data_IF_599345737192
#
_entry.id   IF_599345737192
#
_cell.length_a   1.000
_cell.length_b   1.000
_cell.length_c   1.000
_cell.angle_alpha   90.00
_cell.angle_beta   90.00
_cell.angle_gamma   90.00
#
_symmetry.space_group_name_H-M   'P 1'
#
loop_
_entity.id
_entity.type
_entity.pdbx_description
1 polymer ?
#
# COMPACT_ATOMS: atom_id res chain seq x y z
N UNK A 1 11.28 19.93 -8.80
CA UNK A 1 10.66 19.06 -8.57
C UNK A 1 9.78 18.98 -7.45
N UNK A 2 8.47 18.96 -7.15
CA UNK A 2 7.40 18.45 -6.06
C UNK A 2 8.01 16.85 -5.34
N UNK A 3 7.83 16.92 -4.64
CA UNK A 3 7.84 15.49 -3.74
C UNK A 3 7.09 15.07 -3.35
N UNK A 4 6.42 13.45 -3.99
CA UNK A 4 5.42 13.24 -3.68
C UNK A 4 5.48 12.49 -2.08
N UNK A 5 4.41 12.72 -1.81
CA UNK A 5 4.03 11.87 -0.16
C UNK A 5 2.76 11.20 0.10
N UNK A 6 2.90 10.48 0.85
CA UNK A 6 1.96 9.91 1.32
C UNK A 6 1.44 10.21 3.15
N UNK A 7 0.49 10.38 2.64
CA UNK A 7 -0.21 10.73 4.17
C UNK A 7 -0.85 10.08 4.85
N UNK A 8 -0.94 9.40 5.99
CA UNK A 8 -1.21 8.48 6.78
C UNK A 8 -1.62 8.69 8.16
N UNK A 9 -2.46 8.54 9.02
CA UNK A 9 -2.81 8.69 10.51
C UNK A 9 -2.22 7.72 10.84
N UNK A 10 -1.68 8.22 12.57
CA UNK A 10 -1.27 7.22 13.37
C UNK A 10 -2.16 5.83 13.60
N UNK A 11 -3.71 6.08 13.98
CA UNK A 11 -4.44 5.08 13.66
C UNK A 11 -4.45 3.97 12.77
N UNK A 12 -4.15 4.81 11.55
CA UNK A 12 -4.09 3.27 9.70
C UNK A 12 -2.55 2.76 10.17
N UNK A 13 -1.97 3.44 10.67
CA UNK A 13 -0.53 2.81 10.54
C UNK A 13 -0.86 1.10 11.83
N UNK A 14 -1.24 1.51 13.13
CA UNK A 14 -1.42 0.86 13.99
C UNK A 14 -2.45 -0.05 13.53
N UNK A 15 -3.44 0.11 12.75
CA UNK A 15 -4.44 -0.78 11.65
C UNK A 15 -3.44 -1.76 11.37
N UNK A 16 -2.48 -1.39 10.24
CA UNK A 16 -1.56 -1.90 9.42
C UNK A 16 -0.57 -2.87 10.00
N UNK A 17 -0.14 -2.49 11.02
CA UNK A 17 0.41 -3.26 11.99
C UNK A 17 -0.38 -4.22 12.68
N UNK A 18 -1.26 -3.94 13.32
CA UNK A 18 -2.08 -5.26 13.73
C UNK A 18 -2.61 -6.24 12.63
N UNK A 19 -3.07 -6.02 11.49
CA UNK A 19 -3.58 -6.86 10.77
C UNK A 19 -2.55 -7.68 10.15
N UNK A 20 -1.23 -6.96 9.89
CA UNK A 20 0.31 -8.35 9.88
C UNK A 20 0.76 -8.79 10.78
N UNK A 21 0.38 -8.31 11.98
CA UNK A 21 0.55 -9.62 13.02
C UNK A 21 -0.17 -11.14 13.06
N UNK A 22 -1.48 -10.38 12.63
CA UNK A 22 -2.46 -11.50 12.27
C UNK A 22 -2.30 -12.38 11.64
N UNK A 23 -1.81 -11.61 10.37
CA UNK A 23 -1.55 -12.84 8.96
C UNK A 23 -0.28 -13.42 9.27
N UNK A 24 0.66 -13.08 10.14
CA UNK A 24 2.27 -13.86 10.20
C UNK A 24 1.84 -15.59 9.68
N UNK A 25 2.81 -16.37 9.19
CA UNK A 25 3.83 -15.42 8.26
C UNK A 25 3.67 -15.06 6.93
N UNK A 26 2.20 -15.16 6.59
CA UNK A 26 1.95 -14.93 5.19
C UNK A 26 2.33 -13.17 5.01
N UNK A 27 2.25 -12.84 3.96
CA UNK A 27 2.38 -11.54 3.41
C UNK A 27 0.62 -10.84 3.63
N UNK A 28 0.98 -9.45 4.37
CA UNK A 28 -0.51 -9.38 4.38
C UNK A 28 -0.92 -8.07 3.09
N UNK A 29 -1.71 -7.46 2.86
CA UNK A 29 -2.01 -6.59 1.79
C UNK A 29 -3.38 -6.10 2.18
N UNK A 30 -3.12 -4.26 1.73
CA UNK A 30 -4.64 -3.76 1.89
C UNK A 30 -4.49 -3.05 0.74
N UNK A 31 -6.09 -2.77 0.30
CA UNK A 31 -6.07 -1.44 -0.79
C UNK A 31 -5.80 0.27 -0.23
N UNK A 32 -5.27 0.88 -0.23
CA UNK A 32 -5.44 2.54 0.38
C UNK A 32 -6.14 3.39 -0.17
N UNK A 33 -7.23 4.10 0.37
CA UNK A 33 -8.31 4.48 -0.47
C UNK A 33 -8.13 6.09 0.22
N UNK A 34 -8.22 6.78 -0.94
CA UNK A 34 -8.20 8.25 -0.37
C UNK A 34 -8.27 9.92 -1.53
N UNK A 35 -7.25 10.62 -1.37
CA UNK A 35 -7.39 11.74 -2.46
C UNK A 35 -6.27 11.80 -2.53
N UNK A 36 -5.64 12.05 -4.05
CA UNK A 36 -4.61 12.35 -4.84
C UNK A 36 -4.47 13.98 -4.65
N UNK A 37 -3.69 15.18 -4.19
CA UNK A 37 -4.04 16.62 -4.38
C UNK A 37 -2.47 17.02 -5.20
N UNK A 38 -3.08 17.62 -6.30
CA UNK A 38 -1.85 18.33 -7.10
C UNK A 38 -0.95 17.66 -7.55
N UNK A 39 -1.55 16.35 -7.85
CA UNK A 39 -0.58 14.97 -8.46
C UNK A 39 0.38 14.81 -7.21
N UNK A 40 0.98 14.86 -6.11
CA UNK A 40 2.32 14.86 -5.38
C UNK A 40 1.63 14.16 -4.54
N UNK A 41 0.22 14.85 -3.40
CA UNK A 41 0.12 14.46 -1.99
C UNK A 41 -1.51 13.07 -1.93
N UNK A 42 -1.11 12.02 -1.52
CA UNK A 42 -1.37 10.97 -1.39
C UNK A 42 -2.22 10.51 0.24
N UNK A 43 -3.43 10.85 0.19
CA UNK A 43 -3.82 11.10 1.20
C UNK A 43 -4.97 9.54 1.50
N UNK A 44 -4.26 8.84 2.42
CA UNK A 44 -5.25 7.63 2.66
C UNK A 44 -6.39 8.28 4.12
N UNK A 45 -7.47 7.89 3.38
CA UNK A 45 -9.02 8.27 4.42
C UNK A 45 -9.55 6.57 4.68
N UNK A 46 -9.05 5.90 4.06
CA UNK A 46 -9.67 3.90 4.03
C UNK A 46 -8.78 3.38 3.99
N UNK A 47 -8.62 2.21 4.92
CA UNK A 47 -7.59 1.43 4.73
C UNK A 47 -9.19 0.31 4.08
N UNK A 48 -8.82 -0.59 3.27
CA UNK A 48 -9.49 -1.72 3.25
C UNK A 48 -8.44 -3.15 3.00
N UNK A 49 -9.38 -3.77 4.07
CA UNK A 49 -7.94 -5.29 4.02
C UNK A 49 -8.53 -5.85 2.67
N UNK A 50 -7.60 -6.48 2.35
CA UNK A 50 -7.29 -7.80 1.03
C UNK A 50 -7.27 -8.98 1.69
N UNK A 51 -7.26 -10.25 1.10
CA UNK A 51 -7.46 -11.01 1.39
C UNK A 51 -5.72 -11.57 0.68
N UNK A 52 -5.03 -12.11 0.99
CA UNK A 52 -3.64 -12.79 0.28
C UNK A 52 -4.34 -14.07 -0.12
N UNK A 53 -4.65 -13.99 -1.08
CA UNK A 53 -5.22 -15.30 -2.47
C UNK A 53 -3.53 -16.82 -1.76
N UNK A 54 -2.88 -16.23 -2.34
CA UNK A 54 -1.40 -17.34 -1.76
C UNK A 54 -1.28 -17.49 -0.48
N UNK A 55 -1.49 -16.99 0.58
CA UNK A 55 -1.47 -17.12 1.74
C UNK A 55 0.37 -17.15 1.98
N UNK A 56 1.05 -16.64 1.04
CA UNK A 56 2.47 -17.03 1.55
C UNK A 56 3.57 -15.87 1.89
N UNK A 57 4.57 -16.33 2.61
CA UNK A 57 5.29 -15.52 3.29
C UNK A 57 6.32 -14.68 2.47
N UNK A 58 6.42 -14.73 1.24
CA UNK A 58 7.14 -14.03 0.17
C UNK A 58 6.67 -13.29 -1.36
N UNK A 59 5.02 -13.47 -1.19
CA UNK A 59 4.62 -13.18 -2.29
C UNK A 59 3.03 -12.83 -1.91
N UNK A 60 1.95 -11.94 -2.13
CA UNK A 60 0.77 -11.56 -2.09
C UNK A 60 0.05 -11.49 -3.67
N UNK A 61 -1.29 -12.13 -3.68
CA UNK A 61 -2.00 -12.03 -4.75
C UNK A 61 -3.43 -11.41 -4.10
N UNK A 62 -4.08 -10.77 -4.75
CA UNK A 62 -5.43 -9.98 -4.56
C UNK A 62 -6.39 -10.73 -5.10
N UNK A 63 -7.25 -10.85 -4.98
CA UNK A 63 -8.45 -11.93 -5.76
C UNK A 63 -9.23 -10.63 -7.21
N UNK A 64 -9.05 -11.59 -8.28
CA UNK A 64 -9.38 -10.29 -8.92
C UNK A 64 -10.61 -9.38 -9.58
N UNK A 65 -11.90 -10.22 -8.39
CA UNK A 65 -13.31 -9.68 -8.88
C UNK A 65 -13.05 -8.97 -7.48
N UNK A 66 -13.26 -9.56 -6.22
CA UNK A 66 -12.57 -8.86 -4.86
C UNK A 66 -11.77 -7.17 -5.20
N UNK A 67 -11.02 -7.05 -5.88
CA UNK A 67 -10.09 -6.14 -6.82
C UNK A 67 -11.20 -5.34 -7.14
N UNK A 68 -11.92 -5.74 -8.73
CA UNK A 68 -12.75 -4.76 -9.14
C UNK A 68 -13.89 -4.36 -8.40
N UNK A 69 -14.28 -4.92 -7.55
CA UNK A 69 -15.47 -4.53 -6.46
C UNK A 69 -15.17 -3.45 -5.80
N UNK A 70 -13.86 -3.46 -4.97
CA UNK A 70 -12.66 -1.98 -3.95
C UNK A 70 -12.96 -1.29 -5.15
N UNK A 71 -12.57 -1.37 -6.53
CA UNK A 71 -12.36 -0.31 -7.57
C UNK A 71 -13.47 0.40 -7.67
N UNK A 72 -14.89 -0.23 -8.03
CA UNK A 72 -15.86 0.50 -8.11
C UNK A 72 -16.83 0.95 -7.06
N UNK A 73 -16.12 0.32 -5.30
CA UNK A 73 -17.03 1.25 -4.97
C UNK A 73 -16.18 2.35 -4.41
N UNK A 74 -14.83 2.58 -4.72
CA UNK A 74 -13.71 3.56 -4.60
C UNK A 74 -14.66 5.10 -5.68
N UNK A 75 -14.99 4.26 -6.89
CA UNK A 75 -15.90 5.25 -7.93
C UNK A 75 -16.61 5.80 -7.25
N UNK A 76 -17.42 5.24 -6.90
CA UNK A 76 -18.96 5.34 -6.58
C UNK A 76 -19.03 6.27 -4.99
N UNK A 77 -17.57 6.27 -4.54
CA UNK A 77 -18.05 7.14 -3.33
C UNK A 77 -16.75 8.40 -3.83
N UNK A 78 -16.32 8.51 -4.59
CA UNK A 78 -15.51 9.63 -5.45
C UNK A 78 -14.46 9.73 -4.53
N UNK A 79 -13.66 8.14 -4.39
CA UNK A 79 -12.06 7.68 -3.73
C UNK A 79 -11.59 7.39 -4.82
N UNK A 80 -10.32 7.64 -4.64
CA UNK A 80 -8.90 7.32 -5.39
C UNK A 80 -8.41 6.63 -4.83
N UNK A 81 -7.91 5.37 -5.66
CA UNK A 81 -6.92 4.05 -4.86
C UNK A 81 -5.90 4.53 -5.13
N UNK A 82 -5.02 5.38 -4.06
CA UNK A 82 -4.09 5.74 -3.70
C UNK A 82 -3.08 4.90 -3.40
N UNK A 83 -3.01 3.96 -2.74
CA UNK A 83 -2.34 2.89 -2.58
C UNK A 83 -2.39 1.28 -2.70
N UNK A 84 -1.11 0.87 -2.61
CA UNK A 84 -1.60 -0.99 -2.40
C UNK A 84 -0.54 -0.79 -1.05
N UNK A 85 -0.94 -1.64 -0.05
CA UNK A 85 -0.03 -1.94 1.06
C UNK A 85 0.33 -3.52 1.23
N UNK A 86 1.46 -4.05 1.69
CA UNK A 86 1.88 -4.67 1.91
C UNK A 86 3.09 -5.22 2.88
N UNK A 87 3.40 -6.58 3.45
CA UNK A 87 4.23 -6.47 4.11
C UNK A 87 5.25 -7.65 4.01
N UNK A 88 6.56 -7.48 4.24
CA UNK A 88 7.29 -8.03 4.17
C UNK A 88 8.05 -8.69 5.48
N UNK A 89 8.37 -10.05 5.75
CA UNK A 89 8.85 -10.41 7.04
C UNK A 89 10.46 -9.64 6.94
N UNK A 90 11.04 -9.73 5.99
CA UNK A 90 12.44 -8.94 6.28
C UNK A 90 12.43 -8.13 5.03
N UNK A 91 13.31 -6.85 4.66
CA UNK A 91 13.57 -5.98 3.83
C UNK A 91 12.51 -4.99 3.46
N UNK A 92 12.26 -3.74 3.61
CA UNK A 92 11.73 -2.81 3.02
C UNK A 92 11.33 -2.52 1.68
N UNK A 93 12.49 -2.48 1.01
CA UNK A 93 12.27 -2.49 -0.63
C UNK A 93 11.55 -3.40 -1.27
N UNK A 94 10.80 -2.86 -2.58
CA UNK A 94 9.82 -3.79 -3.44
C UNK A 94 11.08 -4.96 -4.20
N UNK A 95 10.30 -6.12 -3.96
CA UNK A 95 11.07 -7.37 -4.48
C UNK A 95 10.90 -7.49 -6.04
N UNK A 96 11.25 -8.10 -7.14
CA UNK A 96 11.28 -8.12 -8.62
C UNK A 96 9.95 -8.02 -8.87
N UNK A 97 9.08 -9.34 -8.09
CA UNK A 97 7.35 -9.83 -8.07
C UNK A 97 6.62 -7.99 -8.53
N UNK A 98 7.13 -7.69 -7.08
CA UNK A 98 6.42 -6.34 -6.54
C UNK A 98 6.58 -5.07 -7.77
N UNK A 99 7.97 -4.84 -8.32
CA UNK A 99 8.16 -3.76 -9.48
C UNK A 99 7.32 -4.68 -11.01
N UNK A 100 6.91 -5.98 -11.05
CA UNK A 100 6.16 -5.89 -11.89
C UNK A 100 4.68 -5.65 -11.63
N UNK A 101 4.20 -6.01 -10.55
CA UNK A 101 2.78 -5.70 -10.31
C UNK A 101 2.33 -4.13 -10.05
N UNK A 102 3.63 -3.04 -9.63
CA UNK A 102 3.70 -1.51 -9.70
C UNK A 102 3.66 -0.89 -11.14
N UNK A 103 4.56 -1.69 -11.95
CA UNK A 103 4.12 -1.24 -13.18
C UNK A 103 2.21 -1.59 -14.06
N UNK A 104 1.56 -2.15 -13.29
CA UNK A 104 0.37 -2.51 -13.60
C UNK A 104 -0.58 -1.65 -13.41
N UNK A 105 0.12 -1.22 -11.58
CA UNK A 105 -0.94 -0.43 -11.08
C UNK A 105 0.31 0.90 -9.95
N UNK A 106 0.18 1.85 -10.81
CA UNK A 106 0.97 2.95 -10.82
C UNK A 106 0.16 3.86 -9.57
N UNK A 107 0.51 3.75 -8.48
CA UNK A 107 -0.10 4.00 -7.07
C UNK A 107 0.96 4.00 -6.14
N UNK A 108 0.81 4.38 -4.98
CA UNK A 108 1.63 4.18 -3.78
C UNK A 108 1.74 3.08 -3.44
N UNK A 109 2.80 2.33 -3.26
CA UNK A 109 3.26 0.99 -2.68
C UNK A 109 4.05 1.34 -1.39
N UNK A 110 3.04 1.13 -0.30
CA UNK A 110 3.54 1.02 1.40
C UNK A 110 3.92 -0.09 1.71
N UNK A 111 5.07 -0.78 1.95
CA UNK A 111 5.73 -1.55 2.69
C UNK A 111 6.00 -1.76 4.30
N UNK A 112 5.59 -2.59 5.02
CA UNK A 112 6.09 -2.60 6.09
C UNK A 112 6.50 -4.00 6.52
N UNK A 113 8.01 -3.93 6.82
CA UNK A 113 9.40 -4.85 6.86
C UNK A 113 8.73 -5.41 8.44
N UNK A 114 8.40 -6.21 8.95
CA UNK A 114 8.15 -6.84 10.21
C UNK A 114 9.23 -6.95 11.07
N UNK A 115 11.20 -7.31 10.58
CA UNK A 115 12.21 -7.72 11.16
C UNK A 115 12.59 -6.23 11.79
N UNK A 116 12.44 -5.23 11.00
CA UNK A 116 12.62 -3.93 11.08
C UNK A 116 12.15 -2.76 11.92
N UNK A 117 10.89 -3.50 11.84
CA UNK A 117 9.68 -2.71 11.79
C UNK A 117 9.41 -0.97 11.66
N UNK A 118 9.35 -1.13 10.19
CA UNK A 118 9.64 -0.26 9.51
C UNK A 118 9.11 -0.32 7.97
N UNK A 119 8.56 1.15 8.06
CA UNK A 119 7.70 1.54 6.93
C UNK A 119 8.53 2.30 6.06
N UNK A 120 7.67 2.21 4.75
CA UNK A 120 8.29 2.74 3.57
C UNK A 120 7.66 2.47 2.39
N UNK A 121 7.53 3.69 1.06
CA UNK A 121 6.72 3.77 0.42
C UNK A 121 7.37 4.26 -0.86
N UNK A 122 7.39 3.61 -2.25
CA UNK A 122 7.90 4.22 -3.50
C UNK A 122 6.92 3.90 -4.17
N UNK A 123 6.48 4.40 -5.64
CA UNK A 123 5.82 4.76 -6.60
C UNK A 123 6.81 4.54 -7.61
N UNK A 124 6.62 4.45 -8.96
CA UNK A 124 7.21 4.02 -10.41
C UNK A 124 6.61 5.40 -10.75
N UNK A 125 8.02 6.10 -11.66
CA UNK A 125 8.06 7.44 -12.11
C UNK A 125 8.40 7.29 -13.46
N UNK A 126 7.93 7.29 -14.32
CA UNK A 126 8.80 6.81 -15.45
C UNK A 126 9.20 5.65 -15.70
N UNK A 127 8.51 4.45 -15.16
CA UNK A 127 9.42 3.59 -14.65
C UNK A 127 10.83 3.59 -14.17
N UNK A 128 11.20 4.45 -13.62
CA UNK A 128 11.87 4.68 -12.26
C UNK A 128 11.37 4.60 -11.22
N UNK A 129 12.20 3.64 -10.13
CA UNK A 129 11.70 3.75 -8.75
C UNK A 129 12.34 4.66 -7.95
N UNK A 130 10.91 5.45 -6.92
CA UNK A 130 11.63 6.51 -6.46
C UNK A 130 11.01 5.98 -4.86
N UNK A 131 11.51 6.69 -3.98
CA UNK A 131 10.97 6.44 -2.57
C UNK A 131 10.21 7.86 -2.56
N UNK A 132 9.15 7.64 -1.95
CA UNK A 132 7.57 8.44 -1.59
C UNK A 132 8.03 8.89 0.55
N UNK A 133 8.06 9.97 0.44
CA UNK A 133 7.94 10.27 2.06
C UNK A 133 6.56 10.03 2.62
N UNK A 134 6.34 9.67 3.70
CA UNK A 134 5.63 9.24 4.73
C UNK A 134 5.52 10.57 5.43
N UNK A 135 4.09 10.93 5.70
CA UNK A 135 3.87 11.84 6.45
C UNK A 135 2.75 11.20 7.33
N UNK A 136 3.08 11.41 8.78
CA UNK A 136 2.44 10.57 9.86
C UNK A 136 1.39 12.00 10.76
N UNK A 137 0.80 11.98 10.53
CA UNK A 137 -0.78 12.38 11.66
C UNK A 137 -1.57 12.06 12.52
N UNK A 138 -1.94 12.80 13.62
CA UNK A 138 -2.52 11.97 15.18
C UNK A 138 -3.63 11.56 14.67
N UNK A 139 -4.24 12.04 13.78
CA UNK A 139 -6.03 11.18 13.33
C UNK A 139 -5.94 10.01 13.16
#
# INVERSE_FOLDING_TARGET
>A
MPEISLSVTENQIDSLIRLTKEDLPSESCCLLLGRIVNDKEYCVEQVKIMENKTHSEYSFQMDPDELMEVYQWASDNSLDIVGVYHSHLDGSAPSSTDLIFMKLNPVIWLIYEVSGSRFRAFTLVQDILKEVKIKISRE
#
